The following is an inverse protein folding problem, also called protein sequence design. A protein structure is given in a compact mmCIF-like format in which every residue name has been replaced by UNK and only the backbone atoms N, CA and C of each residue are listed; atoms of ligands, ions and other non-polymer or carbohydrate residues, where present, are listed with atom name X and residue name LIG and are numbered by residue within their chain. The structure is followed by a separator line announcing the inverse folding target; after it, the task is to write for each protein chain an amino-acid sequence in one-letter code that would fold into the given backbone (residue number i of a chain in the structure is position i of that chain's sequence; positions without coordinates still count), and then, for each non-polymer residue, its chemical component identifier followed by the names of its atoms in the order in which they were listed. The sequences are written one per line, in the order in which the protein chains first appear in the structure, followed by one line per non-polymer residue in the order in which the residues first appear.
data_IF_047216752645
#
_entry.id   IF_047216752645
#
_cell.length_a   1.000
_cell.length_b   1.000
_cell.length_c   1.000
_cell.angle_alpha   90.00
_cell.angle_beta   90.00
_cell.angle_gamma   90.00
#
_symmetry.space_group_name_H-M   'P 1'
#
loop_
_entity.id
_entity.type
_entity.pdbx_description
1 polymer ?
#
# COMPACT_ATOMS: atom_id res chain seq x y z
N UNK A 1 17.88 23.42 -4.58
CA UNK A 1 18.71 22.29 -4.25
C UNK A 1 19.47 22.47 -2.70
N UNK A 2 18.98 22.56 -2.30
CA UNK A 2 19.01 22.75 -0.45
C UNK A 2 20.49 21.95 -0.02
N UNK A 3 21.14 22.55 0.35
CA UNK A 3 22.50 22.53 0.56
C UNK A 3 22.54 22.20 2.04
N UNK A 4 21.91 21.51 2.84
CA UNK A 4 21.18 21.47 4.22
C UNK A 4 20.87 20.57 4.82
N UNK A 5 20.14 19.66 3.83
CA UNK A 5 19.22 18.40 4.85
C UNK A 5 20.44 17.24 5.47
N UNK A 6 19.81 17.03 6.28
CA UNK A 6 20.34 15.68 7.20
C UNK A 6 20.38 14.57 6.51
N UNK A 7 21.13 13.82 6.69
CA UNK A 7 21.17 12.38 5.91
C UNK A 7 20.13 11.68 5.83
N UNK A 8 19.44 11.80 7.55
CA UNK A 8 18.23 10.82 8.30
C UNK A 8 17.16 11.80 7.24
N UNK A 9 16.71 13.26 7.19
CA UNK A 9 15.40 13.71 6.39
C UNK A 9 15.52 12.78 4.73
N UNK A 10 16.42 13.06 4.30
CA UNK A 10 17.18 11.93 2.77
C UNK A 10 16.38 10.17 3.33
N UNK A 11 17.18 9.85 4.01
CA UNK A 11 16.68 8.59 3.90
C UNK A 11 15.05 8.33 4.51
N UNK A 12 14.63 9.22 5.47
CA UNK A 12 13.00 9.22 5.79
C UNK A 12 12.12 9.71 4.63
N UNK A 13 12.83 10.92 3.21
CA UNK A 13 12.05 11.05 1.71
C UNK A 13 11.96 9.63 1.27
N UNK A 14 13.17 8.75 0.94
CA UNK A 14 13.46 8.24 0.02
C UNK A 14 12.69 6.91 0.57
N UNK A 15 12.51 6.35 2.21
CA UNK A 15 11.48 5.37 2.48
C UNK A 15 10.42 5.78 1.87
N UNK A 16 9.75 6.96 2.17
CA UNK A 16 8.50 7.21 1.81
C UNK A 16 8.35 6.97 0.01
N UNK A 17 9.07 7.62 -0.53
CA UNK A 17 8.94 7.73 -1.94
C UNK A 17 8.73 5.97 -1.92
N UNK A 18 9.79 5.34 -1.80
CA UNK A 18 10.08 3.66 -1.96
C UNK A 18 8.26 3.02 -1.12
N UNK A 19 7.61 3.22 -0.97
CA UNK A 19 6.33 3.18 0.00
C UNK A 19 5.45 3.60 -1.43
N UNK A 20 5.20 4.93 -1.33
CA UNK A 20 4.17 5.46 -1.97
C UNK A 20 4.28 4.69 -3.49
N UNK A 21 5.49 4.46 -4.15
CA UNK A 21 5.75 3.80 -5.54
C UNK A 21 5.00 2.11 -5.49
N UNK A 22 4.92 1.58 -4.04
CA UNK A 22 4.70 0.15 -3.81
C UNK A 22 5.47 -0.83 -4.35
N UNK A 23 6.69 -0.98 -5.03
CA UNK A 23 7.76 -1.66 -5.28
C UNK A 23 7.60 -2.76 -4.51
N UNK A 24 7.80 -3.03 -3.35
CA UNK A 24 7.75 -3.99 -2.31
C UNK A 24 6.98 -4.96 -2.68
N UNK A 25 5.02 -4.79 -2.36
CA UNK A 25 4.25 -5.38 -2.55
C UNK A 25 4.18 -5.58 -4.23
N UNK A 26 4.84 -5.02 -4.97
CA UNK A 26 4.70 -5.11 -7.03
C UNK A 26 5.43 -6.21 -6.90
N UNK A 27 7.22 -6.59 -6.38
CA UNK A 27 7.71 -7.17 -6.74
C UNK A 27 7.43 -9.10 -5.89
N UNK A 28 6.82 -8.52 -4.85
CA UNK A 28 6.24 -9.84 -3.58
C UNK A 28 4.69 -10.60 -5.13
N UNK A 29 4.49 -9.54 -5.50
CA UNK A 29 3.31 -10.14 -6.30
C UNK A 29 3.53 -10.78 -7.95
N UNK A 30 4.62 -10.22 -8.28
CA UNK A 30 5.22 -10.81 -9.75
C UNK A 30 5.99 -11.96 -9.63
N UNK A 31 6.90 -12.40 -8.40
CA UNK A 31 7.46 -13.33 -8.49
C UNK A 31 7.05 -14.79 -8.98
N UNK A 32 6.05 -14.97 -9.08
CA UNK A 32 5.70 -15.96 -9.90
C UNK A 32 3.86 -16.00 -10.58
N UNK A 33 3.94 -16.40 -11.71
CA UNK A 33 2.73 -16.55 -12.35
C UNK A 33 1.82 -16.55 -11.42
N UNK A 34 0.65 -15.85 -11.75
CA UNK A 34 -0.78 -16.35 -10.91
C UNK A 34 -1.86 -15.99 -11.81
N UNK A 35 -2.22 -17.39 -12.21
CA UNK A 35 -3.77 -17.63 -13.09
C UNK A 35 -4.82 -16.22 -12.81
N UNK A 36 -5.10 -15.54 -14.05
CA UNK A 36 -6.07 -14.65 -14.27
C UNK A 36 -7.44 -14.81 -12.94
N UNK A 37 -8.18 -15.81 -12.78
CA UNK A 37 -9.01 -16.74 -11.79
C UNK A 37 -8.92 -15.78 -10.53
N UNK A 38 -7.24 -16.06 -10.08
CA UNK A 38 -6.80 -15.87 -8.49
C UNK A 38 -6.31 -14.97 -8.57
N UNK A 39 -5.84 -13.76 -9.30
CA UNK A 39 -5.81 -12.46 -9.32
C UNK A 39 -6.97 -11.84 -9.29
N UNK A 40 -8.04 -12.20 -9.87
CA UNK A 40 -9.29 -11.41 -9.62
C UNK A 40 -10.26 -11.46 -8.21
N UNK A 41 -9.80 -13.32 -7.90
CA UNK A 41 -10.38 -13.36 -6.56
C UNK A 41 -9.59 -12.96 -5.37
N UNK A 42 -8.35 -12.54 -5.39
CA UNK A 42 -7.49 -12.10 -4.72
C UNK A 42 -7.70 -10.18 -4.32
N UNK A 43 -8.21 -10.15 -5.72
CA UNK A 43 -8.45 -8.18 -5.72
C UNK A 43 -9.75 -8.38 -4.82
N UNK A 44 -10.90 -8.83 -5.18
CA UNK A 44 -12.53 -8.69 -4.63
C UNK A 44 -12.26 -9.26 -3.54
N UNK A 45 -11.40 -9.83 -2.54
CA UNK A 45 -11.11 -10.69 -0.76
C UNK A 45 -10.32 -9.23 -0.57
N UNK A 46 -9.73 -8.91 -1.25
CA UNK A 46 -8.95 -7.00 -0.82
C UNK A 46 -9.77 -6.01 -0.50
N UNK A 47 -10.53 -5.93 -1.80
CA UNK A 47 -11.65 -4.84 -2.23
C UNK A 47 -12.58 -5.14 -0.79
N UNK A 48 -13.32 -6.24 -0.72
CA UNK A 48 -14.24 -6.51 0.80
C UNK A 48 -13.99 -6.58 2.37
N UNK A 49 -12.04 -6.51 2.53
CA UNK A 49 -12.05 -6.43 3.62
C UNK A 49 -11.98 -4.70 4.14
N UNK A 50 -11.28 -4.08 2.85
CA UNK A 50 -11.12 -2.62 2.70
C UNK A 50 -12.88 -1.73 3.09
N UNK A 51 -13.94 -1.94 2.50
CA UNK A 51 -14.92 -1.80 2.47
C UNK A 51 -15.69 -2.00 4.17
N UNK A 52 -15.25 -3.23 4.45
CA UNK A 52 -15.89 -3.33 5.91
C UNK A 52 -15.32 -2.44 7.24
N UNK A 53 -13.22 -2.14 6.68
CA UNK A 53 -13.01 -1.38 7.44
C UNK A 53 -13.43 0.03 7.06
N UNK A 54 -13.77 0.61 6.44
CA UNK A 54 -14.32 1.58 5.87
C UNK A 54 -15.47 1.87 7.01
N UNK A 55 -16.93 1.06 6.54
CA UNK A 55 -18.13 1.00 7.21
C UNK A 55 -17.46 0.92 8.63
N UNK A 56 -17.01 0.08 9.19
CA UNK A 56 -17.08 0.52 10.50
C UNK A 56 -15.95 1.55 11.45
N UNK A 57 -15.15 2.10 10.34
CA UNK A 57 -15.09 3.79 10.73
C UNK A 57 -16.09 4.48 10.96
N UNK A 58 -16.74 4.28 9.62
CA UNK A 58 -17.90 5.43 9.60
C UNK A 58 -19.00 5.42 10.67
N UNK A 59 -19.14 4.16 11.44
CA UNK A 59 -19.86 4.10 12.64
C UNK A 59 -19.17 4.39 13.98
N UNK A 60 -18.24 4.14 13.70
CA UNK A 60 -17.31 4.60 15.37
C UNK A 60 -17.29 6.05 15.17
N UNK A 61 -17.31 6.85 13.95
CA UNK A 61 -17.64 8.31 14.06
C UNK A 61 -18.69 9.36 14.23
N UNK A 62 -19.54 8.08 13.98
CA UNK A 62 -21.20 8.26 13.95
C UNK A 62 -21.69 8.40 15.70
N UNK A 63 -20.85 7.89 16.47
CA UNK A 63 -20.87 7.86 17.73
C UNK A 63 -20.38 9.07 18.33
#
# INVERSE_FOLDING_TARGET
MESGESFDSLLKRFNKKVQLDRVLPEVRRRRFFEKPSVIRKRKKAAKLRKSRRQGRKQRRERY
#
